data_IF_127630377834
#
_entry.id   IF_127630377834
#
_cell.length_a   1.000
_cell.length_b   1.000
_cell.length_c   1.000
_cell.angle_alpha   90.00
_cell.angle_beta   90.00
_cell.angle_gamma   90.00
#
_symmetry.space_group_name_H-M   'P 1'
#
loop_
_entity.id
_entity.type
_entity.pdbx_description
1 polymer ?
#
# COMPACT_ATOMS: atom_id res chain seq x y z
N UNK A 1 -52.58 25.25 -33.88
CA UNK A 1 -52.56 25.74 -32.81
C UNK A 1 -53.15 24.21 -31.61
N UNK A 2 -54.01 23.82 -31.87
CA UNK A 2 -54.37 22.64 -31.68
C UNK A 2 -52.59 21.36 -30.78
N UNK A 3 -51.83 21.14 -32.26
CA UNK A 3 -51.32 20.39 -31.45
C UNK A 3 -50.27 20.95 -30.46
N UNK A 4 -50.22 22.13 -30.58
CA UNK A 4 -49.28 22.90 -29.19
C UNK A 4 -49.76 22.54 -28.02
N UNK A 5 -50.97 23.04 -27.91
CA UNK A 5 -52.20 22.42 -27.11
C UNK A 5 -52.00 21.30 -26.15
N UNK A 6 -51.78 20.25 -27.06
CA UNK A 6 -51.80 18.75 -26.96
C UNK A 6 -50.52 18.75 -26.36
N UNK A 7 -49.12 19.05 -27.05
CA UNK A 7 -47.84 19.05 -26.31
C UNK A 7 -48.05 19.58 -25.38
N UNK A 8 -48.48 20.80 -24.68
CA UNK A 8 -48.48 21.39 -23.43
C UNK A 8 -49.47 20.78 -22.78
N UNK A 9 -50.38 20.00 -22.66
CA UNK A 9 -50.70 19.15 -21.83
C UNK A 9 -50.43 17.92 -21.66
N UNK A 10 -49.65 16.87 -22.51
CA UNK A 10 -48.72 16.43 -22.28
C UNK A 10 -47.52 16.55 -21.44
N UNK A 11 -46.84 17.59 -21.31
CA UNK A 11 -45.66 18.11 -20.72
C UNK A 11 -46.28 18.25 -19.76
N UNK A 12 -47.31 18.59 -19.35
CA UNK A 12 -48.36 18.99 -18.12
C UNK A 12 -48.08 17.80 -16.74
N UNK A 13 -49.12 16.46 -17.88
CA UNK A 13 -48.93 14.95 -17.24
C UNK A 13 -47.66 14.50 -16.79
N UNK A 14 -46.31 14.85 -17.61
CA UNK A 14 -45.33 14.24 -17.44
C UNK A 14 -44.32 15.25 -16.16
N UNK A 15 -44.36 16.41 -15.97
CA UNK A 15 -44.59 17.07 -15.03
C UNK A 15 -45.18 16.48 -14.06
N UNK A 16 -46.37 16.18 -13.43
CA UNK A 16 -47.34 15.76 -12.49
C UNK A 16 -46.78 14.19 -12.29
N UNK A 17 -46.04 13.48 -13.28
CA UNK A 17 -45.59 12.11 -12.68
C UNK A 17 -44.21 12.34 -12.19
N UNK A 18 -43.17 12.93 -12.88
CA UNK A 18 -42.01 13.95 -12.12
C UNK A 18 -42.33 13.86 -10.66
N UNK A 19 -43.62 14.91 -10.52
CA UNK A 19 -43.60 15.16 -9.12
C UNK A 19 -44.08 13.92 -8.43
N UNK A 20 -44.67 13.25 -8.82
CA UNK A 20 -45.00 11.91 -8.37
C UNK A 20 -44.24 10.92 -7.75
N UNK A 21 -43.47 10.96 -8.73
CA UNK A 21 -42.18 9.70 -8.66
C UNK A 21 -41.16 10.59 -7.20
N UNK A 22 -41.10 12.04 -7.45
CA UNK A 22 -39.66 12.09 -6.53
C UNK A 22 -40.64 12.08 -4.72
N UNK A 23 -42.22 12.12 -4.84
CA UNK A 23 -42.38 11.97 -3.79
C UNK A 23 -42.27 10.39 -3.11
N UNK A 24 -41.70 9.28 -4.25
CA UNK A 24 -41.25 8.39 -4.01
C UNK A 24 -39.49 8.32 -3.56
N UNK A 25 -39.06 8.28 -2.48
CA UNK A 25 -37.69 8.47 -2.41
C UNK A 25 -37.28 7.28 -2.53
N UNK A 26 -36.69 6.73 -3.64
CA UNK A 26 -35.99 5.36 -4.20
C UNK A 26 -34.50 5.74 -3.66
N UNK A 27 -33.48 4.47 -3.31
CA UNK A 27 -32.26 4.47 -3.15
C UNK A 27 -31.93 4.42 -4.72
N UNK A 28 -30.95 5.42 -4.74
CA UNK A 28 -29.65 5.37 -6.12
C UNK A 28 -28.67 4.61 -5.78
N UNK A 29 -28.65 3.41 -5.27
CA UNK A 29 -27.38 2.70 -5.56
C UNK A 29 -27.95 1.34 -4.36
N UNK A 30 -27.46 0.54 -4.52
CA UNK A 30 -27.26 -0.47 -4.10
C UNK A 30 -26.75 -0.77 -2.54
N UNK A 31 -26.76 -1.03 -1.37
CA UNK A 31 -25.99 -0.78 -0.61
C UNK A 31 -26.55 -0.87 0.95
N UNK A 32 -25.80 -0.99 2.20
CA UNK A 32 -26.41 -0.68 3.63
C UNK A 32 -27.02 0.72 4.06
N UNK A 33 -28.13 0.29 4.60
CA UNK A 33 -28.83 1.75 4.64
C UNK A 33 -28.54 1.47 6.17
N UNK A 34 -28.12 3.13 6.56
CA UNK A 34 -27.19 3.57 8.01
C UNK A 34 -28.89 3.95 8.29
N UNK A 35 -28.63 4.38 10.03
CA UNK A 35 -29.91 5.10 10.64
C UNK A 35 -30.76 6.06 10.17
N UNK A 36 -32.08 6.23 10.09
CA UNK A 36 -33.13 7.39 9.68
C UNK A 36 -32.50 8.34 10.69
N UNK A 37 -32.54 9.68 9.81
CA UNK A 37 -32.56 10.59 10.34
C UNK A 37 -33.65 11.49 10.27
N UNK A 38 -34.44 10.98 9.81
CA UNK A 38 -36.04 11.57 9.79
C UNK A 38 -36.79 10.56 10.27
N UNK A 39 -37.93 11.13 10.88
CA UNK A 39 -38.99 10.08 11.54
C UNK A 39 -40.35 10.32 10.58
N UNK A 40 -41.13 9.68 10.58
CA UNK A 40 -42.25 9.40 10.12
C UNK A 40 -42.77 10.23 10.69
N UNK A 41 -43.77 11.52 9.73
CA UNK A 41 -44.51 12.57 10.17
C UNK A 41 -43.97 13.55 9.83
N UNK A 42 -42.37 13.79 10.00
CA UNK A 42 -41.21 14.85 10.01
C UNK A 42 -41.24 15.57 8.26
N UNK A 43 -41.61 16.69 8.35
CA UNK A 43 -41.46 17.75 6.90
C UNK A 43 -40.34 17.86 6.81
N UNK A 44 -40.02 17.35 5.07
CA UNK A 44 -39.11 17.00 4.29
C UNK A 44 -39.00 18.43 3.29
N UNK A 45 -37.82 19.29 3.13
CA UNK A 45 -37.83 20.06 2.20
C UNK A 45 -37.82 20.38 0.55
N UNK A 46 -38.38 21.03 0.08
CA UNK A 46 -38.24 21.28 -0.88
C UNK A 46 -37.43 21.88 -1.79
N UNK A 47 -36.74 22.82 -0.73
CA UNK A 47 -35.91 24.29 -1.09
C UNK A 47 -34.39 23.55 -0.79
N UNK A 48 -33.96 23.20 0.18
CA UNK A 48 -33.10 22.19 0.80
C UNK A 48 -33.02 20.91 0.74
N UNK A 49 -32.24 20.04 0.42
CA UNK A 49 -32.38 18.69 1.00
C UNK A 49 -31.88 18.31 2.29
N UNK A 50 -32.98 17.96 2.06
CA UNK A 50 -32.91 17.27 3.61
C UNK A 50 -32.33 15.73 4.00
N UNK A 51 -31.05 15.29 4.79
CA UNK A 51 -30.74 14.44 4.47
C UNK A 51 -31.20 13.35 5.33
N UNK A 52 -32.08 12.36 4.71
CA UNK A 52 -32.68 11.30 5.26
C UNK A 52 -32.22 10.55 5.98
N UNK A 53 -31.28 9.96 5.28
CA UNK A 53 -30.03 8.65 5.44
C UNK A 53 -29.15 8.61 4.51
N UNK A 54 -28.35 8.05 5.01
CA UNK A 54 -27.14 7.46 4.06
C UNK A 54 -27.26 6.22 3.67
N UNK A 55 -26.74 5.69 2.34
CA UNK A 55 -26.65 4.44 1.87
C UNK A 55 -25.12 3.98 1.58
N UNK A 56 -24.41 3.21 2.09
CA UNK A 56 -23.31 3.22 1.68
C UNK A 56 -23.25 1.21 1.45
N UNK A 57 -22.26 1.33 -0.03
CA UNK A 57 -21.31 0.26 -0.58
C UNK A 57 -20.99 -0.61 0.04
N UNK A 58 -20.76 -1.65 0.54
CA UNK A 58 -19.59 -2.13 1.85
C UNK A 58 -18.89 -3.27 1.10
N UNK A 59 -19.10 -3.61 -0.09
CA UNK A 59 -19.04 -4.60 -1.11
C UNK A 59 -18.67 -4.28 -2.59
N UNK A 60 -17.38 -3.78 -3.33
CA UNK A 60 -16.13 -3.63 -2.77
C UNK A 60 -16.13 -2.50 -1.88
N UNK A 61 -14.91 -2.87 -0.79
CA UNK A 61 -14.56 -1.76 0.20
C UNK A 61 -13.58 -1.06 -0.33
N UNK A 62 -13.14 0.36 -0.13
CA UNK A 62 -11.47 1.40 -0.12
C UNK A 62 -11.05 1.50 0.73
N UNK A 63 -9.40 1.05 1.06
CA UNK A 63 -8.90 1.66 2.10
C UNK A 63 -7.88 2.74 1.43
N UNK A 64 -8.05 3.71 2.25
CA UNK A 64 -6.82 5.23 1.49
C UNK A 64 -6.46 5.50 2.28
N UNK A 65 -4.55 5.66 2.14
CA UNK A 65 -3.82 5.19 2.51
C UNK A 65 -2.44 6.50 2.03
N UNK A 66 -1.72 7.48 2.67
CA UNK A 66 -0.46 7.98 2.43
C UNK A 66 0.25 7.43 2.04
N UNK A 67 1.18 7.66 1.17
CA UNK A 67 2.78 7.09 0.98
C UNK A 67 3.29 8.73 0.45
N UNK A 68 4.86 8.80 0.55
CA UNK A 68 5.80 9.78 0.03
C UNK A 68 5.85 9.57 -1.67
N UNK A 69 5.81 10.51 -2.13
CA UNK A 69 5.74 10.87 -3.61
C UNK A 69 6.97 9.80 -3.88
N UNK A 70 8.44 9.76 -3.37
CA UNK A 70 9.22 9.04 -3.38
C UNK A 70 9.11 7.52 -3.36
N UNK A 71 8.31 6.97 -2.48
CA UNK A 71 8.02 5.92 -2.27
C UNK A 71 7.38 5.39 -3.24
N UNK A 72 6.47 6.20 -3.66
CA UNK A 72 5.24 5.70 -5.08
C UNK A 72 5.93 5.56 -6.14
N UNK A 73 7.14 6.36 -6.78
CA UNK A 73 7.58 6.35 -7.66
C UNK A 73 8.71 5.19 -7.54
N UNK A 74 9.30 4.66 -6.31
CA UNK A 74 10.04 3.86 -6.56
C UNK A 74 9.45 2.23 -6.32
N UNK A 75 8.08 2.44 -5.98
CA UNK A 75 6.99 0.98 -6.58
C UNK A 75 6.53 1.20 -8.33
N UNK A 76 6.47 2.12 -8.61
CA UNK A 76 6.16 2.38 -10.12
C UNK A 76 7.10 1.72 -10.34
N UNK A 77 8.56 2.18 -10.09
CA UNK A 77 9.25 1.93 -11.33
C UNK A 77 10.02 -0.06 -10.52
N UNK A 78 9.53 -0.25 -9.81
CA UNK A 78 9.17 -1.78 -9.31
C UNK A 78 8.30 -2.81 -9.97
N UNK A 79 7.13 -1.55 -10.38
CA UNK A 79 6.52 -2.24 -11.10
C UNK A 79 6.68 -3.00 -12.60
N UNK A 80 7.53 -1.46 -12.60
CA UNK A 80 7.56 -1.85 -14.42
C UNK A 80 8.80 -2.87 -14.41
N UNK A 81 10.17 -2.98 -13.72
CA UNK A 81 10.78 -3.99 -13.44
C UNK A 81 10.54 -5.82 -13.27
N UNK A 82 9.38 -5.45 -12.95
CA UNK A 82 8.37 -6.60 -12.69
C UNK A 82 8.94 -7.37 -11.28
N UNK A 83 9.37 -6.67 -10.11
CA UNK A 83 9.63 -6.81 -8.92
C UNK A 83 8.63 -6.39 -8.09
N UNK A 84 7.21 -6.08 -8.38
CA UNK A 84 5.89 -6.52 -8.16
C UNK A 84 5.24 -7.58 -8.31
N UNK A 85 4.85 -8.32 -7.52
CA UNK A 85 3.16 -9.29 -7.93
C UNK A 85 2.31 -7.98 -8.31
N UNK A 86 2.40 -7.85 -9.73
CA UNK A 86 1.26 -7.56 -10.48
C UNK A 86 -0.52 -8.43 -10.44
N UNK A 87 -1.41 -7.74 -10.21
CA UNK A 87 -3.17 -8.88 -10.50
C UNK A 87 -3.15 -8.24 -11.80
N UNK A 88 -3.16 -7.18 -12.31
CA UNK A 88 -3.51 -6.56 -13.36
C UNK A 88 -1.97 -5.80 -14.12
N UNK A 89 -2.46 -5.10 -15.48
CA UNK A 89 -1.09 -3.66 -16.16
C UNK A 89 -1.27 -2.92 -15.09
N UNK A 90 -2.29 -2.37 -14.22
CA UNK A 90 -1.83 -0.94 -13.52
C UNK A 90 -2.81 -1.41 -12.03
N UNK A 91 -2.49 -2.45 -11.36
CA UNK A 91 -2.84 -2.73 -10.12
C UNK A 91 -1.67 -4.35 -9.80
N UNK A 92 -1.13 -3.16 -8.96
CA UNK A 92 -0.38 -4.01 -7.39
C UNK A 92 -1.19 -5.37 -6.17
N UNK A 93 -0.69 -6.56 -6.60
CA UNK A 93 -1.69 -7.18 -5.03
C UNK A 93 -0.90 -6.48 -3.42
N UNK A 94 -2.06 -6.67 -3.11
CA UNK A 94 -2.37 -6.43 -1.35
C UNK A 94 -2.90 -6.72 -0.55
N UNK A 95 -2.18 -7.08 0.33
CA UNK A 95 -3.00 -7.58 1.90
C UNK A 95 -3.20 -6.18 2.38
N UNK A 96 -4.64 -6.24 3.25
CA UNK A 96 -5.08 -5.77 4.58
C UNK A 96 -4.39 -7.04 5.99
N UNK A 97 -3.96 -6.24 6.99
CA UNK A 97 -3.52 -6.32 8.06
C UNK A 97 -4.79 -5.39 8.82
N UNK A 98 -5.53 -6.18 9.94
CA UNK A 98 -6.43 -5.49 10.94
C UNK A 98 -5.10 -4.99 11.98
N UNK A 99 -5.67 -4.05 13.05
CA UNK A 99 -5.12 -3.56 13.52
C UNK A 99 -4.34 -4.13 14.80
N UNK A 100 -4.85 -5.43 15.59
CA UNK A 100 -4.59 -6.68 16.37
C UNK A 100 -3.48 -7.60 15.35
N UNK A 101 -2.60 -6.68 13.95
CA UNK A 101 -2.40 -7.65 13.10
C UNK A 101 -2.41 -8.55 12.72
N UNK A 102 -4.04 -9.65 12.24
CA UNK A 102 -4.31 -10.44 11.89
C UNK A 102 -4.76 -10.48 10.08
N UNK A 103 -4.51 -11.00 9.44
CA UNK A 103 -4.44 -10.94 8.02
C UNK A 103 -5.51 -11.14 7.26
N UNK A 104 -6.26 -9.90 7.03
CA UNK A 104 -7.61 -9.89 6.21
C UNK A 104 -7.80 -11.32 5.07
N UNK A 105 -8.91 -12.39 5.10
CA UNK A 105 -8.65 -13.06 4.21
C UNK A 105 -8.67 -13.31 2.57
N UNK A 106 -9.15 -11.88 1.86
CA UNK A 106 -9.54 -11.69 1.11
C UNK A 106 -8.13 -10.44 0.27
N UNK A 107 -7.22 -11.02 -0.57
CA UNK A 107 -6.39 -10.25 -1.59
C UNK A 107 -6.96 -9.20 -2.09
N UNK A 108 -6.84 -7.76 -2.00
CA UNK A 108 -6.89 -6.96 -3.11
C UNK A 108 -5.74 -6.37 -3.78
N UNK A 109 -6.80 -5.29 -4.68
CA UNK A 109 -5.75 -4.66 -5.42
C UNK A 109 -5.39 -3.05 -5.42
N UNK A 110 -4.10 -2.82 -5.64
CA UNK A 110 -3.57 -1.21 -5.35
C UNK A 110 -4.07 -0.61 -6.67
N UNK A 111 -5.28 0.65 -6.77
CA UNK A 111 -5.33 1.10 -7.83
C UNK A 111 -4.75 3.01 -8.06
N UNK A 112 -3.62 2.49 -8.95
CA UNK A 112 -2.52 3.48 -8.88
C UNK A 112 -3.33 5.09 -10.21
N UNK A 113 -5.08 4.78 -10.71
CA UNK A 113 -5.45 5.80 -11.02
C UNK A 113 -5.97 7.01 -10.38
N UNK A 114 -6.04 6.72 -8.97
CA UNK A 114 -6.87 8.29 -7.91
C UNK A 114 -5.21 8.54 -7.36
N UNK A 115 -4.00 8.85 -7.85
CA UNK A 115 -2.94 9.65 -7.68
C UNK A 115 -3.34 11.21 -7.31
N UNK A 116 -3.81 11.35 -6.29
CA UNK A 116 -3.94 13.00 -6.01
C UNK A 116 -2.53 13.42 -5.62
N UNK A 117 -1.56 14.32 -5.69
CA UNK A 117 -0.49 14.50 -5.02
C UNK A 117 -0.86 15.81 -4.03
N UNK A 118 -0.45 15.75 -2.74
CA UNK A 118 -1.08 16.99 -2.29
C UNK A 118 0.63 17.79 -2.25
N UNK A 119 0.41 18.78 -3.07
CA UNK A 119 1.64 19.65 -3.21
C UNK A 119 2.46 20.28 -1.58
N UNK A 120 1.60 20.74 -0.25
CA UNK A 120 1.81 21.30 0.82
C UNK A 120 2.97 19.76 1.52
N UNK A 121 2.51 18.93 1.09
CA UNK A 121 3.29 17.85 2.23
C UNK A 121 3.65 16.81 1.50
N UNK A 122 3.87 16.69 0.02
CA UNK A 122 4.44 16.20 -0.85
C UNK A 122 4.12 14.05 -0.71
N UNK A 123 2.80 14.08 -0.12
CA UNK A 123 2.33 12.88 0.14
C UNK A 123 0.93 12.60 -1.35
N UNK A 124 1.38 11.41 -1.76
CA UNK A 124 0.29 11.08 -2.54
C UNK A 124 -0.77 10.46 -1.72
N UNK A 125 -2.04 10.21 -1.78
CA UNK A 125 -3.17 9.59 -1.34
C UNK A 125 -3.69 8.22 -2.71
N UNK A 126 -3.17 6.77 -1.81
CA UNK A 126 -3.03 5.58 -2.68
C UNK A 126 -4.77 4.88 -2.01
N UNK A 127 -5.27 4.14 -2.54
CA UNK A 127 -6.59 3.65 -2.89
C UNK A 127 -6.18 1.75 -3.03
N UNK A 128 -6.40 1.17 -2.29
CA UNK A 128 -6.94 -0.20 -2.13
C UNK A 128 -8.18 -0.59 -2.27
N UNK A 129 -8.54 -1.57 -3.46
CA UNK A 129 -9.83 -1.53 -3.37
C UNK A 129 -9.76 -3.56 -3.00
N UNK A 130 -10.58 -3.78 -1.63
CA UNK A 130 -10.73 -5.14 -0.94
C UNK A 130 -12.29 -5.77 -0.93
N UNK A 131 -12.82 -6.87 -2.25
CA UNK A 131 -13.60 -7.32 -1.52
C UNK A 131 -13.89 -7.56 -0.41
N UNK A 132 -15.51 -7.61 -0.05
CA UNK A 132 -15.62 -7.58 1.17
C UNK A 132 -17.04 -8.20 1.02
N UNK A 133 -17.33 -9.21 0.94
CA UNK A 133 -18.36 -10.30 0.69
C UNK A 133 -19.23 -10.70 2.04
N UNK A 134 -18.53 -10.70 3.28
CA UNK A 134 -18.88 -11.14 4.73
C UNK A 134 -19.52 -9.47 5.17
N UNK A 135 -18.94 -8.38 4.53
CA UNK A 135 -19.11 -7.20 5.61
C UNK A 135 -18.28 -7.26 7.06
N UNK A 136 -16.86 -7.86 6.90
CA UNK A 136 -16.08 -7.98 7.80
C UNK A 136 -15.52 -6.57 8.08
N UNK A 137 -15.18 -5.86 7.04
CA UNK A 137 -14.60 -4.34 6.75
C UNK A 137 -15.70 -3.29 6.73
N UNK A 138 -15.67 -2.42 8.01
CA UNK A 138 -16.05 -1.38 8.18
C UNK A 138 -16.22 -0.11 7.61
N UNK A 139 -16.48 0.75 7.22
CA UNK A 139 -16.04 2.09 7.09
C UNK A 139 -15.32 2.90 8.48
N UNK A 140 -14.34 3.29 8.41
CA UNK A 140 -14.22 4.38 9.28
C UNK A 140 -13.00 3.47 10.12
N UNK A 141 -12.71 2.08 10.25
CA UNK A 141 -11.93 1.02 11.03
C UNK A 141 -10.37 1.82 10.27
N UNK A 142 -9.43 1.94 11.25
CA UNK A 142 -8.23 1.58 10.95
C UNK A 142 -7.43 0.20 10.25
N UNK A 143 -6.63 0.29 9.51
CA UNK A 143 -5.84 -0.93 8.81
C UNK A 143 -4.68 -0.45 8.60
N UNK A 144 -4.15 -1.60 8.15
CA UNK A 144 -2.49 -1.57 7.84
C UNK A 144 -2.52 -2.49 6.05
N UNK A 145 -2.55 -1.85 4.77
CA UNK A 145 -2.32 -1.97 3.83
C UNK A 145 -0.71 -2.68 3.55
N UNK A 146 -0.83 -3.56 3.16
CA UNK A 146 0.92 -4.56 3.17
C UNK A 146 0.71 -4.80 1.49
N UNK A 147 2.05 -4.06 0.98
CA UNK A 147 1.89 -4.04 -0.60
C UNK A 147 2.43 -5.33 -1.11
N UNK A 148 2.75 -6.87 -1.15
CA UNK A 148 3.03 -7.10 -1.82
C UNK A 148 4.53 -7.40 -3.10
N UNK A 149 5.65 -7.02 -2.37
CA UNK A 149 6.37 -7.19 -3.18
C UNK A 149 6.79 -8.86 -3.87
N UNK A 150 7.21 -8.60 -5.00
CA UNK A 150 7.91 -9.78 -5.87
C UNK A 150 8.76 -10.22 -5.15
N UNK A 151 8.64 -11.75 -4.84
CA UNK A 151 10.18 -12.58 -4.38
C UNK A 151 11.25 -12.41 -5.42
N UNK A 152 11.96 -11.64 -4.83
CA UNK A 152 13.68 -12.00 -5.35
C UNK A 152 14.62 -13.07 -4.53
N UNK A 153 14.28 -14.22 -5.85
CA UNK A 153 14.54 -15.28 -5.32
C UNK A 153 16.13 -15.68 -5.31
N UNK A 154 16.86 -14.44 -6.07
CA UNK A 154 18.01 -14.41 -5.77
C UNK A 154 18.70 -12.86 -5.18
N UNK A 155 17.72 -12.25 -4.69
CA UNK A 155 18.27 -11.34 -3.81
C UNK A 155 19.20 -11.71 -2.80
N UNK A 156 20.51 -11.09 -2.41
CA UNK A 156 21.28 -10.94 -1.22
C UNK A 156 21.27 -10.25 -0.21
N UNK A 157 20.37 -10.97 1.01
CA UNK A 157 20.63 -9.86 2.37
C UNK A 157 21.55 -10.13 3.26
N UNK A 158 22.23 -8.84 3.79
CA UNK A 158 23.38 -9.17 4.51
C UNK A 158 22.94 -8.85 5.90
N UNK A 159 23.41 -8.99 6.96
CA UNK A 159 23.09 -8.65 8.36
C UNK A 159 23.71 -7.05 8.30
N UNK A 160 22.74 -5.75 9.06
CA UNK A 160 23.33 -4.64 8.73
C UNK A 160 24.22 -4.21 9.00
N UNK A 161 24.86 -4.66 10.17
CA UNK A 161 26.37 -4.81 10.68
C UNK A 161 27.28 -4.71 10.22
N UNK A 162 27.24 -5.73 9.39
CA UNK A 162 28.16 -5.57 8.42
C UNK A 162 28.43 -5.08 6.87
N UNK A 163 27.55 -4.06 6.86
CA UNK A 163 27.64 -2.86 5.66
C UNK A 163 28.43 -1.49 6.75
N UNK A 164 29.70 -1.66 6.25
CA UNK A 164 30.64 -0.11 6.63
C UNK A 164 30.24 0.89 5.76
N UNK A 165 30.67 2.12 6.39
CA UNK A 165 30.33 3.36 4.96
C UNK A 165 31.74 4.07 4.86
N UNK A 166 32.42 3.88 3.93
CA UNK A 166 33.65 4.87 3.85
C UNK A 166 33.72 5.75 3.86
N UNK A 167 34.83 6.02 4.18
CA UNK A 167 35.10 7.57 4.35
C UNK A 167 34.64 8.69 3.20
N UNK A 168 34.32 7.89 2.04
CA UNK A 168 34.13 8.95 0.62
C UNK A 168 31.98 8.53 0.41
N UNK A 169 32.24 7.99 1.89
CA UNK A 169 30.58 8.04 2.37
C UNK A 169 29.78 7.09 1.18
N UNK A 170 30.89 6.00 0.36
CA UNK A 170 30.21 4.58 -0.26
C UNK A 170 29.97 3.41 0.93
N UNK A 171 28.92 2.70 0.71
CA UNK A 171 28.55 1.62 1.66
C UNK A 171 29.58 0.72 1.13
N UNK A 172 29.96 -0.11 1.74
CA UNK A 172 30.97 -1.15 1.51
C UNK A 172 31.04 -2.24 1.97
N UNK A 173 31.47 -3.71 2.28
CA UNK A 173 31.30 -4.88 2.96
C UNK A 173 32.63 -5.44 2.66
N UNK A 174 32.79 -6.16 3.86
CA UNK A 174 34.48 -7.13 3.61
C UNK A 174 34.33 -8.37 3.32
N UNK A 175 34.48 -8.37 2.45
CA UNK A 175 34.43 -9.95 1.44
C UNK A 175 36.35 -10.44 1.61
N UNK A 176 35.84 -12.00 2.53
CA UNK A 176 37.07 -12.99 2.58
C UNK A 176 37.16 -13.79 1.01
N UNK A 177 38.43 -13.26 0.75
CA UNK A 177 39.04 -14.13 -0.64
C UNK A 177 39.21 -15.70 -0.68
N UNK A 178 39.36 -16.51 -1.42
CA UNK A 178 39.88 -17.55 -1.49
C UNK A 178 41.59 -17.55 -0.79
N UNK A 179 41.94 -16.37 -0.62
CA UNK A 179 43.24 -16.54 0.28
C UNK A 179 43.00 -16.00 1.50
N UNK A 180 41.89 -16.43 1.80
CA UNK A 180 41.76 -15.83 3.41
C UNK A 180 42.51 -14.22 3.88
N UNK A 181 41.73 -13.42 2.80
CA UNK A 181 42.25 -12.10 2.88
C UNK A 181 40.83 -11.52 2.71
N UNK A 182 40.63 -10.57 3.83
CA UNK A 182 40.04 -9.44 3.77
C UNK A 182 39.63 -8.43 2.70
N UNK A 183 39.09 -8.17 1.83
CA UNK A 183 39.26 -6.87 0.71
C UNK A 183 37.40 -6.12 0.85
N UNK A 184 37.85 -5.10 1.49
CA UNK A 184 36.58 -4.07 0.81
C UNK A 184 35.97 -3.66 -0.14
N UNK A 185 34.69 -4.48 -0.38
CA UNK A 185 33.74 -4.86 -1.73
C UNK A 185 32.75 -3.23 -1.68
N UNK A 186 33.15 -2.20 -2.41
CA UNK A 186 32.09 -1.41 -2.21
C UNK A 186 30.56 -2.17 -3.10
N UNK A 187 29.40 -1.96 -2.54
CA UNK A 187 28.00 -2.41 -2.44
C UNK A 187 26.94 -1.26 -2.61
N UNK A 188 25.75 -1.67 -3.20
CA UNK A 188 24.74 -0.73 -3.41
C UNK A 188 23.61 -1.52 -2.94
N UNK A 189 23.41 -0.59 -1.27
CA UNK A 189 22.48 -0.95 -0.87
C UNK A 189 21.00 -0.75 -0.96
N UNK A 190 19.87 -1.23 -0.76
CA UNK A 190 18.65 -1.43 -0.59
C UNK A 190 17.98 -0.95 0.48
N UNK A 191 17.18 -1.69 0.60
CA UNK A 191 15.79 -1.79 1.57
C UNK A 191 16.35 -2.38 3.17
N UNK A 192 16.02 -2.17 3.99
CA UNK A 192 16.68 -3.06 5.57
C UNK A 192 15.30 -3.46 5.79
N UNK A 193 15.37 -4.73 6.30
CA UNK A 193 14.00 -5.91 6.71
C UNK A 193 14.74 -6.66 7.28
N UNK A 194 13.78 -6.46 9.06
CA UNK A 194 14.37 -7.52 10.03
C UNK A 194 15.16 -7.36 10.45
N UNK A 195 16.05 -6.45 10.46
CA UNK A 195 17.71 -6.39 10.60
C UNK A 195 18.89 -7.15 9.71
N UNK A 196 18.53 -6.60 8.59
CA UNK A 196 19.04 -7.28 7.25
C UNK A 196 19.29 -6.26 6.13
N UNK A 197 20.33 -5.75 5.08
CA UNK A 197 19.59 -4.85 4.61
C UNK A 197 19.90 -5.84 3.37
N UNK A 198 19.20 -5.58 1.93
CA UNK A 198 19.28 -5.89 0.89
C UNK A 198 20.24 -5.22 0.26
N UNK A 199 21.02 -6.12 -0.88
CA UNK A 199 22.48 -5.85 -1.51
C UNK A 199 21.40 -5.91 -3.30
N UNK A 200 21.25 -4.90 -3.80
CA UNK A 200 21.18 -4.52 -5.06
C UNK A 200 22.42 -4.79 -6.38
N UNK A 201 23.47 -4.59 -5.78
CA UNK A 201 24.35 -4.26 -6.68
C UNK A 201 25.64 -4.87 -5.37
N UNK A 202 26.83 -5.49 -6.44
CA UNK A 202 28.46 -5.47 -5.49
C UNK A 202 28.57 -6.82 -5.13
N UNK A 203 27.86 -7.87 -5.15
CA UNK A 203 27.84 -8.89 -4.10
C UNK A 203 27.58 -9.99 -5.01
N UNK A 204 27.94 -11.28 -4.54
CA UNK A 204 27.75 -12.32 -5.36
C UNK A 204 26.93 -13.94 -4.77
N UNK A 205 26.08 -14.82 -5.12
CA UNK A 205 26.07 -15.85 -3.88
C UNK A 205 27.56 -16.26 -3.77
N UNK A 206 27.81 -17.06 -2.81
CA UNK A 206 28.75 -17.64 -2.15
C UNK A 206 30.27 -16.67 -1.64
N UNK A 207 29.80 -15.62 -1.50
CA UNK A 207 31.31 -14.54 -0.96
C UNK A 207 30.87 -14.76 0.17
N UNK A 208 31.66 -14.94 0.91
CA UNK A 208 32.23 -15.20 2.53
C UNK A 208 32.35 -13.84 3.01
N UNK A 209 31.04 -13.23 4.07
CA UNK A 209 31.38 -11.66 3.98
C UNK A 209 31.76 -11.72 6.01
N UNK A 210 32.48 -10.37 6.48
CA UNK A 210 32.49 -10.40 7.58
C UNK A 210 31.55 -9.62 8.32
N UNK A 211 30.86 -10.43 9.24
CA UNK A 211 29.67 -9.48 10.04
C UNK A 211 30.10 -8.62 11.34
N UNK A 212 31.30 -9.06 11.55
CA UNK A 212 31.73 -8.81 13.29
C UNK A 212 33.32 -8.89 13.28
N UNK A 213 33.73 -8.30 14.16
CA UNK A 213 35.68 -7.88 13.94
C UNK A 213 36.27 -7.23 13.48
N UNK A 214 35.73 -6.29 12.10
CA UNK A 214 36.54 -5.39 11.46
C UNK A 214 37.05 -4.58 11.92
N UNK A 215 37.33 -4.62 13.06
CA UNK A 215 37.89 -3.05 13.91
C UNK A 215 39.66 -4.00 14.47
N UNK A 216 39.75 -5.36 14.14
CA UNK A 216 40.54 -6.03 14.36
C UNK A 216 41.48 -6.41 13.36
N UNK A 217 41.35 -6.20 12.21
CA UNK A 217 42.21 -6.24 10.77
C UNK A 217 42.42 -5.04 10.18
N UNK A 218 42.97 -4.59 8.91
CA UNK A 218 42.92 -4.02 8.16
C UNK A 218 42.84 -4.21 6.65
N UNK A 219 42.35 -3.80 5.59
CA UNK A 219 41.95 -4.17 4.26
C UNK A 219 43.12 -4.84 3.68
N UNK A 220 43.08 -5.96 2.99
CA UNK A 220 44.25 -6.78 2.59
C UNK A 220 44.67 -7.93 3.46
N UNK A 221 44.93 -7.87 4.96
CA UNK A 221 45.03 -8.29 5.98
C UNK A 221 45.00 -10.13 5.77
N UNK A 222 45.23 -11.35 6.47
CA UNK A 222 45.30 -12.88 6.75
C UNK A 222 44.22 -12.64 7.41
N UNK A 223 42.69 -12.84 7.68
CA UNK A 223 41.89 -13.35 8.30
C UNK A 223 41.63 -14.90 8.45
N UNK A 224 41.21 -15.58 10.05
CA UNK A 224 40.80 -16.84 9.96
C UNK A 224 39.37 -16.39 9.77
N UNK A 225 38.43 -16.97 8.81
CA UNK A 225 36.85 -16.36 8.64
C UNK A 225 36.41 -17.85 10.07
N UNK A 226 35.49 -17.28 10.54
CA UNK A 226 34.49 -18.11 12.27
C UNK A 226 33.18 -18.00 11.09
N UNK A 227 32.60 -19.27 11.82
CA UNK A 227 30.96 -19.18 11.26
C UNK A 227 30.47 -18.00 12.37
N UNK A 228 29.78 -17.05 11.90
CA UNK A 228 29.05 -15.70 12.31
C UNK A 228 27.56 -16.66 12.72
N UNK A 229 27.64 -16.85 14.40
CA UNK A 229 26.65 -16.85 14.77
C UNK A 229 25.84 -15.35 15.48
N UNK A 230 24.34 -14.92 15.08
CA UNK A 230 23.70 -14.20 15.66
C UNK A 230 24.23 -14.43 17.42
N UNK A 231 24.22 -13.22 18.11
CA UNK A 231 24.03 -12.98 19.14
C UNK A 231 22.26 -12.97 19.47
N UNK A 232 21.46 -13.68 19.88
CA UNK A 232 20.00 -13.53 20.15
C UNK A 232 19.98 -12.24 21.01
N UNK A 233 19.41 -11.33 21.05
CA UNK A 233 18.92 -9.73 21.60
C UNK A 233 17.94 -10.03 21.63
N UNK A 234 17.11 -11.37 21.38
CA UNK A 234 15.49 -11.74 22.17
C UNK A 234 15.70 -11.91 23.68
N UNK A 235 15.78 -10.88 24.33
CA UNK A 235 15.46 -10.71 25.87
C UNK A 235 15.88 -9.23 26.23
N UNK A 236 15.30 -8.24 26.54
CA UNK A 236 15.62 -6.70 27.16
C UNK A 236 14.27 -5.85 26.56
N UNK A 237 13.06 -5.59 27.41
CA UNK A 237 12.09 -4.74 27.34
C UNK A 237 10.67 -4.98 26.90
#
# INVERSE_FOLDING_TARGET
QAEAEVAAQKAAVEQAKLNLDYATVRAPIAGRIGRALVTEGALVGRTEATHMATIQQLDPIYADFTQSVTEVNDMKRALSDGNLRRVSPDAASVRLLFDDGSAYAFPGRLLFSDVTVDPGTAKVMLRGEFPNPKSELLPGMYVRVVIEEAIDIDGIAVPAQAVQRTDSGVSAVFVVNDSDRAILQPVRVGRTIGGRVTIEDGLKPGYRIVVDGFQKFTPGERVKPVPWSPINQASAG
#
